data_IF_559296441926
#
_entry.id   IF_559296441926
#
_cell.length_a   1.000
_cell.length_b   1.000
_cell.length_c   1.000
_cell.angle_alpha   90.00
_cell.angle_beta   90.00
_cell.angle_gamma   90.00
#
_symmetry.space_group_name_H-M   'P 1'
#
loop_
_entity.id
_entity.type
_entity.pdbx_description
1 polymer ?
#
# COMPACT_ATOMS: atom_id res chain seq x y z
N UNK A 1 15.24 38.94 -36.49
CA UNK A 1 15.62 38.98 -35.18
C UNK A 1 14.38 38.86 -34.75
N UNK A 2 13.08 39.16 -34.87
CA UNK A 2 11.62 38.68 -34.64
C UNK A 2 11.04 37.12 -34.88
N UNK A 3 11.55 37.16 -36.19
CA UNK A 3 11.73 35.21 -36.47
C UNK A 3 12.35 34.24 -35.45
N UNK A 4 13.37 35.00 -34.99
CA UNK A 4 14.07 33.89 -33.93
C UNK A 4 13.07 34.24 -32.58
N UNK A 5 13.23 34.90 -32.17
CA UNK A 5 12.45 34.79 -31.03
C UNK A 5 11.22 34.34 -30.91
N UNK A 6 10.50 34.55 -31.93
CA UNK A 6 9.45 33.69 -31.95
C UNK A 6 9.40 31.60 -31.70
N UNK A 7 10.69 31.59 -32.35
CA UNK A 7 10.91 30.16 -32.63
C UNK A 7 11.81 29.69 -30.92
N UNK A 8 12.49 30.89 -30.36
CA UNK A 8 12.44 30.19 -29.04
C UNK A 8 11.47 30.24 -27.89
N UNK A 9 10.64 31.35 -27.98
CA UNK A 9 9.17 31.45 -27.24
C UNK A 9 8.44 30.43 -27.47
N UNK A 10 8.18 29.81 -28.98
CA UNK A 10 6.97 28.85 -29.10
C UNK A 10 8.26 26.93 -28.31
N UNK A 11 9.73 27.17 -28.40
CA UNK A 11 10.30 25.84 -27.53
C UNK A 11 10.41 25.74 -26.54
N UNK A 12 9.93 26.69 -26.25
CA UNK A 12 9.81 27.30 -24.61
C UNK A 12 8.95 26.68 -23.66
N UNK A 13 7.68 27.15 -24.38
CA UNK A 13 6.29 27.04 -24.54
C UNK A 13 5.95 25.55 -24.30
N UNK A 14 6.92 24.58 -25.67
CA UNK A 14 6.84 23.03 -25.76
C UNK A 14 6.92 22.72 -24.40
N UNK A 15 8.39 22.95 -23.81
CA UNK A 15 8.98 22.67 -22.97
C UNK A 15 8.50 22.26 -21.43
N UNK A 16 7.24 23.70 -21.55
CA UNK A 16 6.18 23.31 -20.09
C UNK A 16 5.35 22.70 -20.58
N UNK A 17 4.59 22.75 -21.43
CA UNK A 17 3.60 21.53 -21.66
C UNK A 17 3.78 19.94 -21.05
N UNK A 18 5.32 19.51 -21.78
CA UNK A 18 5.64 18.57 -21.32
C UNK A 18 6.14 18.16 -19.99
N UNK A 19 6.24 18.95 -19.09
CA UNK A 19 6.47 18.83 -17.23
C UNK A 19 5.28 18.52 -16.73
N UNK A 20 3.54 19.10 -17.09
CA UNK A 20 2.63 18.89 -16.21
C UNK A 20 1.86 17.35 -16.24
N UNK A 21 2.15 16.67 -17.06
CA UNK A 21 1.50 14.96 -17.42
C UNK A 21 1.75 14.39 -16.45
N UNK A 22 1.49 14.77 -15.14
CA UNK A 22 1.76 13.52 -14.36
C UNK A 22 0.01 12.28 -13.68
N UNK A 23 0.68 11.07 -14.68
CA UNK A 23 -0.66 9.49 -14.56
C UNK A 23 -1.10 10.20 -13.01
N UNK A 24 -2.67 9.89 -13.64
CA UNK A 24 -3.23 9.51 -12.22
C UNK A 24 -3.18 8.26 -11.30
N UNK A 25 -3.33 8.41 -10.16
CA UNK A 25 -2.96 6.93 -9.50
C UNK A 25 -4.15 6.03 -9.60
N UNK A 26 -4.00 4.94 -9.21
CA UNK A 26 -5.08 4.03 -9.37
C UNK A 26 -5.01 4.01 -7.82
N UNK A 27 -6.71 3.96 -7.29
CA UNK A 27 -6.92 3.90 -5.72
C UNK A 27 -7.18 2.88 -5.35
N UNK A 28 -7.20 2.32 -4.23
CA UNK A 28 -7.85 0.97 -3.37
C UNK A 28 -7.67 1.74 -2.36
N UNK A 29 -9.19 1.58 -1.68
CA UNK A 29 -9.62 1.87 0.21
C UNK A 29 -10.38 0.50 0.48
N UNK A 30 -9.62 0.02 1.89
CA UNK A 30 -10.32 -1.27 2.53
C UNK A 30 -9.98 -0.83 4.15
N UNK A 31 -10.71 -1.55 4.58
CA UNK A 31 -11.19 -1.73 6.11
C UNK A 31 -9.96 -2.94 6.74
N UNK A 32 -8.93 -2.97 7.66
CA UNK A 32 -8.41 -4.20 7.52
C UNK A 32 -7.85 -3.93 8.99
N UNK A 33 -7.22 -4.55 9.75
CA UNK A 33 -6.85 -4.71 11.40
C UNK A 33 -7.17 -3.41 12.37
N UNK A 34 -8.58 -3.40 12.38
CA UNK A 34 -9.66 -2.01 12.89
C UNK A 34 -9.05 -0.60 12.09
N UNK A 35 -8.48 -0.74 10.55
CA UNK A 35 -8.06 0.70 10.41
C UNK A 35 -8.25 0.97 8.95
N UNK A 36 -8.81 2.23 8.40
CA UNK A 36 -9.28 1.98 7.00
C UNK A 36 -7.70 2.98 6.75
N UNK A 37 -7.40 1.67 5.20
CA UNK A 37 -6.36 2.20 4.65
C UNK A 37 -7.02 2.82 3.17
N UNK A 38 -5.98 3.80 2.84
CA UNK A 38 -5.72 4.04 1.08
C UNK A 38 -4.20 3.65 0.82
N UNK A 39 -4.45 3.13 -0.52
CA UNK A 39 -3.32 2.69 -0.83
C UNK A 39 -3.45 3.21 -2.42
N UNK A 40 -2.03 3.48 -2.86
CA UNK A 40 -2.06 4.16 -4.25
C UNK A 40 -1.17 3.66 -4.91
N UNK A 41 -0.86 3.20 -6.10
CA UNK A 41 -0.02 2.96 -6.97
C UNK A 41 0.24 3.95 -8.34
N UNK A 42 1.17 4.31 -8.94
CA UNK A 42 1.36 4.71 -10.02
C UNK A 42 1.91 3.69 -11.45
N UNK A 43 1.53 4.12 -12.52
CA UNK A 43 2.10 3.41 -14.03
C UNK A 43 0.84 2.21 -13.91
N UNK A 44 2.22 1.38 -14.85
CA UNK A 44 1.74 0.63 -15.79
C UNK A 44 1.80 -0.60 -14.62
N UNK A 45 0.45 -1.17 -14.47
CA UNK A 45 0.59 -2.53 -13.81
C UNK A 45 -0.23 -2.03 -12.11
N UNK A 46 -0.36 -0.73 -11.98
CA UNK A 46 -0.99 -0.54 -10.92
C UNK A 46 -2.50 -1.08 -9.94
N UNK A 47 -3.10 -1.27 -11.02
CA UNK A 47 -4.74 -1.87 -10.67
C UNK A 47 -4.44 -3.18 -10.41
N UNK A 48 -3.22 -4.08 -10.61
CA UNK A 48 -3.17 -5.48 -10.46
C UNK A 48 -2.11 -5.30 -8.87
N UNK A 49 -1.18 -4.54 -9.31
CA UNK A 49 -0.24 -4.31 -7.45
C UNK A 49 -1.30 -4.19 -6.63
N UNK A 50 -1.93 -2.72 -6.78
CA UNK A 50 -3.16 -2.94 -5.77
C UNK A 50 -4.35 -3.55 -5.16
N UNK A 51 -4.67 -5.05 -5.90
CA UNK A 51 -5.29 -6.30 -5.97
C UNK A 51 -4.66 -7.01 -5.22
N UNK A 52 -3.45 -6.95 -5.36
CA UNK A 52 -2.03 -8.07 -4.84
C UNK A 52 -2.24 -7.44 -3.75
N UNK A 53 -2.21 -6.54 -2.79
CA UNK A 53 -1.81 -5.48 -2.04
C UNK A 53 -3.20 -5.61 -0.88
N UNK A 54 -3.92 -5.66 -1.83
CA UNK A 54 -5.47 -5.46 -0.62
C UNK A 54 -5.47 -7.11 -0.11
N UNK A 55 -5.13 -8.25 -1.19
CA UNK A 55 -5.57 -9.44 -0.93
C UNK A 55 -4.27 -9.84 0.14
N UNK A 56 -3.32 -9.26 -0.18
CA UNK A 56 -1.77 -9.78 1.05
C UNK A 56 -2.63 -8.70 2.69
N UNK A 57 -3.16 -7.84 2.56
CA UNK A 57 -3.57 -7.61 3.73
C UNK A 57 -4.65 -7.91 4.37
N UNK A 58 -5.74 -8.51 3.39
CA UNK A 58 -6.66 -9.29 3.98
C UNK A 58 -6.14 -10.57 4.64
N UNK A 59 -5.23 -11.32 4.17
CA UNK A 59 -4.39 -12.36 4.51
C UNK A 59 -3.60 -11.60 6.09
N UNK A 60 -3.10 -11.47 5.95
CA UNK A 60 -2.66 -10.47 7.27
C UNK A 60 -3.74 -10.09 8.54
N UNK A 61 -4.79 -9.69 7.85
CA UNK A 61 -6.16 -9.56 9.13
C UNK A 61 -6.59 -10.64 9.62
N UNK A 62 -6.56 -12.03 8.58
CA UNK A 62 -7.27 -12.94 9.23
C UNK A 62 -6.18 -13.87 10.19
N UNK A 63 -4.98 -13.54 10.04
CA UNK A 63 -4.05 -13.71 10.93
C UNK A 63 -3.61 -13.20 11.92
N UNK A 64 -3.50 -12.08 11.99
CA UNK A 64 -3.12 -10.67 12.86
C UNK A 64 -3.99 -10.36 13.92
N UNK A 65 -5.37 -9.87 13.06
CA UNK A 65 -6.19 -9.11 13.93
C UNK A 65 -6.49 -9.74 15.14
N UNK A 66 -6.46 -8.86 16.40
CA UNK A 66 -6.99 -8.96 17.61
C UNK A 66 -8.25 -9.07 17.80
N UNK A 67 -8.85 -8.42 16.91
CA UNK A 67 -10.33 -8.94 16.86
C UNK A 67 -10.96 -9.38 16.21
N UNK A 68 -10.51 -9.75 14.96
CA UNK A 68 -10.97 -10.45 13.95
C UNK A 68 -11.57 -12.07 14.88
N UNK A 69 -12.66 -12.59 15.02
CA UNK A 69 -12.53 -14.33 15.46
C UNK A 69 -11.94 -15.33 14.35
N UNK A 70 -11.28 -16.00 15.13
CA UNK A 70 -10.81 -17.07 14.67
C UNK A 70 -9.29 -16.54 13.80
N UNK A 71 -8.38 -15.43 13.98
CA UNK A 71 -7.62 -15.19 14.16
C UNK A 71 -6.35 -16.14 15.13
N UNK A 72 -5.14 -15.83 14.43
CA UNK A 72 -4.08 -16.70 15.37
C UNK A 72 -3.85 -15.71 16.69
N UNK A 73 -3.74 -14.30 16.57
CA UNK A 73 -3.64 -13.88 18.13
C UNK A 73 -4.72 -13.10 18.40
N UNK A 74 -6.18 -13.58 17.73
CA UNK A 74 -7.53 -13.84 18.67
C UNK A 74 -7.58 -15.29 19.71
N UNK A 75 -7.02 -15.91 19.08
CA UNK A 75 -6.91 -17.20 19.67
C UNK A 75 -5.85 -17.34 20.94
N UNK A 76 -4.73 -16.88 20.82
CA UNK A 76 -3.70 -16.76 21.60
C UNK A 76 -4.23 -15.95 22.75
N UNK A 77 -4.58 -15.17 22.56
CA UNK A 77 -5.19 -14.35 23.38
C UNK A 77 -6.50 -14.81 24.54
N UNK A 78 -7.56 -15.54 24.00
CA UNK A 78 -8.66 -15.82 24.30
C UNK A 78 -8.26 -17.18 25.05
N UNK A 79 -7.00 -17.80 24.73
CA UNK A 79 -6.28 -19.16 24.96
C UNK A 79 -5.44 -19.17 25.77
N UNK A 80 -4.81 -17.93 25.54
CA UNK A 80 -2.87 -17.90 26.16
C UNK A 80 -1.93 -18.89 25.54
N UNK A 81 -2.29 -19.53 24.89
CA UNK A 81 -1.62 -20.50 24.08
C UNK A 81 -1.92 -20.52 22.87
N UNK A 82 -1.41 -20.60 21.79
CA UNK A 82 -2.16 -21.23 20.36
C UNK A 82 -0.90 -21.55 19.54
N UNK A 83 -1.25 -22.74 18.35
CA UNK A 83 -0.30 -23.07 17.15
C UNK A 83 -0.59 -21.76 16.01
N UNK A 84 0.43 -21.38 15.88
CA UNK A 84 1.06 -20.19 15.21
C UNK A 84 1.60 -20.28 13.78
N UNK A 85 1.11 -19.58 13.00
CA UNK A 85 2.36 -19.81 11.99
C UNK A 85 3.83 -19.16 11.93
N UNK A 86 4.62 -20.02 11.59
CA UNK A 86 6.22 -19.41 11.14
C UNK A 86 6.37 -17.45 11.41
N UNK A 87 5.15 -16.91 10.57
CA UNK A 87 5.24 -15.72 9.97
C UNK A 87 4.73 -15.31 11.32
N UNK A 88 3.79 -15.35 12.28
CA UNK A 88 3.23 -15.30 13.10
C UNK A 88 4.28 -14.97 14.56
N UNK A 89 4.57 -16.23 14.60
CA UNK A 89 6.05 -16.41 15.53
C UNK A 89 7.21 -15.73 15.58
N UNK A 90 7.85 -15.09 14.51
CA UNK A 90 8.48 -14.72 13.92
C UNK A 90 8.05 -12.85 14.46
N UNK A 91 7.08 -12.66 13.93
CA UNK A 91 6.96 -11.34 14.52
C UNK A 91 6.62 -11.19 15.80
N UNK A 92 5.98 -12.42 16.30
CA UNK A 92 5.92 -11.84 18.18
C UNK A 92 7.24 -11.97 18.94
N UNK A 93 8.38 -12.58 17.90
CA UNK A 93 9.81 -12.85 18.80
C UNK A 93 10.20 -11.77 18.50
N UNK A 94 10.27 -11.25 17.72
CA UNK A 94 10.49 -9.30 17.11
C UNK A 94 10.36 -8.51 18.25
N UNK A 95 8.77 -8.63 18.20
CA UNK A 95 8.06 -7.42 18.91
C UNK A 95 8.55 -7.57 20.42
N UNK A 96 8.82 -8.72 21.11
CA UNK A 96 9.48 -9.31 22.29
C UNK A 96 10.72 -8.69 22.29
N UNK A 97 11.36 -9.25 21.39
CA UNK A 97 12.84 -8.41 21.00
C UNK A 97 13.22 -6.99 21.65
N UNK A 98 12.35 -6.04 20.64
CA UNK A 98 11.85 -4.75 20.62
C UNK A 98 11.84 -3.76 22.63
N UNK A 99 10.81 -4.71 22.97
CA UNK A 99 10.55 -4.00 23.90
C UNK A 99 10.72 -4.20 25.07
#
# INVERSE_FOLDING_TARGET
MKRLFCGILAGLLLCLTGCGAQPEPEQLSLFAMDTYMSLAAYGDGASEALAACGQELNRLDASLSRTREGSEIDTLNRQGSADVSRETADLIADAVALS
#
